data_IF_457021528399
#
_entry.id   IF_457021528399
#
_cell.length_a   1.000
_cell.length_b   1.000
_cell.length_c   1.000
_cell.angle_alpha   90.00
_cell.angle_beta   90.00
_cell.angle_gamma   90.00
#
_symmetry.space_group_name_H-M   'P 1'
#
loop_
_entity.id
_entity.type
_entity.pdbx_description
1 polymer ?
#
# COMPACT_ATOMS: atom_id res chain seq x y z
N UNK A 1 12.02 -23.58 20.15
CA UNK A 1 11.47 -22.20 18.49
C UNK A 1 10.31 -22.36 18.09
N UNK A 2 9.52 -21.49 18.52
CA UNK A 2 8.14 -21.22 17.98
C UNK A 2 8.43 -20.59 16.75
N UNK A 3 7.70 -21.09 15.94
CA UNK A 3 7.32 -20.83 14.93
C UNK A 3 5.80 -19.60 14.48
N UNK A 4 5.59 -18.67 14.36
CA UNK A 4 4.65 -18.41 14.47
C UNK A 4 3.79 -18.06 13.06
N UNK A 5 2.87 -18.30 12.50
CA UNK A 5 2.30 -17.82 11.41
C UNK A 5 2.17 -16.44 11.22
N UNK A 6 1.85 -15.88 9.93
CA UNK A 6 1.48 -14.42 9.92
C UNK A 6 0.35 -14.17 10.60
N UNK A 7 0.12 -13.08 10.82
CA UNK A 7 -1.11 -12.15 11.38
C UNK A 7 -1.26 -10.68 11.27
N UNK A 8 -1.47 -10.09 10.45
CA UNK A 8 -2.09 -9.06 9.97
C UNK A 8 -3.19 -8.13 10.60
N UNK A 9 -2.89 -6.99 10.81
CA UNK A 9 -4.21 -6.53 11.68
C UNK A 9 -4.68 -5.95 10.88
N UNK A 10 -5.83 -6.29 10.71
CA UNK A 10 -6.70 -5.42 9.47
C UNK A 10 -7.15 -4.67 9.29
N UNK A 11 -7.42 -3.39 10.75
CA UNK A 11 -7.35 -2.75 11.05
C UNK A 11 -6.04 -1.38 10.37
N UNK A 12 -5.60 -2.10 10.14
CA UNK A 12 -4.26 -1.23 9.70
C UNK A 12 -4.65 -0.59 7.68
N UNK A 13 -5.19 -1.47 7.46
CA UNK A 13 -5.85 -1.21 5.61
C UNK A 13 -6.64 -0.36 6.21
N UNK A 14 -6.99 0.49 4.65
CA UNK A 14 -7.57 1.66 4.76
C UNK A 14 -7.90 2.10 3.74
N UNK A 15 -9.06 2.52 3.27
CA UNK A 15 -8.69 3.29 2.08
C UNK A 15 -8.63 5.02 2.38
N UNK A 16 -7.78 5.51 1.73
CA UNK A 16 -7.34 6.49 1.95
C UNK A 16 -7.54 7.36 0.37
N UNK A 17 -7.79 9.05 0.44
CA UNK A 17 -7.98 9.68 -0.70
C UNK A 17 -7.22 10.63 -0.54
N UNK A 18 -6.25 10.99 -1.30
CA UNK A 18 -5.20 12.34 -1.85
C UNK A 18 -5.97 12.74 -2.80
N UNK A 19 -5.21 14.06 -2.91
CA UNK A 19 -5.71 15.02 -3.94
C UNK A 19 -4.06 14.51 -4.91
N UNK A 20 -4.74 14.68 -6.30
CA UNK A 20 -3.93 14.04 -7.80
C UNK A 20 -2.40 14.98 -7.13
N UNK A 21 -1.04 14.37 -7.41
CA UNK A 21 0.03 15.20 -6.89
C UNK A 21 0.63 14.68 -5.76
N UNK A 22 -0.09 14.36 -4.83
CA UNK A 22 0.11 14.61 -3.83
C UNK A 22 0.71 13.19 -2.87
N UNK A 23 1.18 12.54 -1.97
CA UNK A 23 1.77 11.02 -1.41
C UNK A 23 1.06 10.54 -0.80
N UNK A 24 0.94 9.48 -1.03
CA UNK A 24 -0.23 8.32 -0.53
C UNK A 24 0.57 7.56 0.29
N UNK A 25 0.76 6.75 1.50
CA UNK A 25 1.09 5.54 2.04
C UNK A 25 0.47 4.91 2.72
N UNK A 26 0.96 3.74 3.13
CA UNK A 26 0.28 2.44 4.17
C UNK A 26 1.59 2.00 4.56
N UNK A 27 1.34 1.64 6.09
CA UNK A 27 2.45 0.89 6.78
C UNK A 27 1.78 -0.32 7.28
N UNK A 28 2.15 -1.34 7.28
CA UNK A 28 1.09 -2.69 7.97
C UNK A 28 2.37 -3.44 8.39
N UNK A 29 1.99 -3.93 9.84
CA UNK A 29 2.89 -4.28 10.58
C UNK A 29 2.59 -6.22 11.16
N UNK A 30 3.05 -6.76 10.20
CA UNK A 30 2.63 -8.50 10.28
C UNK A 30 3.69 -9.06 11.26
N UNK A 31 2.92 -9.83 12.15
CA UNK A 31 3.58 -10.75 12.95
C UNK A 31 3.42 -12.10 12.40
N UNK A 32 5.08 -12.42 12.73
CA UNK A 32 5.51 -14.22 11.91
C UNK A 32 6.33 -14.22 12.35
N UNK A 33 7.21 -15.56 12.40
CA UNK A 33 8.31 -16.39 12.84
C UNK A 33 8.28 -17.45 11.64
N UNK A 34 9.00 -17.12 10.81
CA UNK A 34 10.06 -16.48 10.37
C UNK A 34 9.15 -15.35 10.10
N UNK A 35 10.27 -14.42 9.90
CA UNK A 35 9.26 -12.71 9.35
C UNK A 35 8.86 -12.80 7.80
N UNK A 36 7.62 -12.33 7.69
CA UNK A 36 7.06 -12.84 6.61
C UNK A 36 7.39 -12.17 5.54
N UNK A 37 6.95 -12.43 4.28
CA UNK A 37 7.90 -11.91 3.08
C UNK A 37 6.41 -10.70 2.13
N UNK A 38 6.52 -9.93 1.95
CA UNK A 38 5.80 -9.07 1.59
C UNK A 38 5.73 -8.51 -0.23
N UNK A 39 4.67 -9.42 -0.52
CA UNK A 39 4.56 -8.72 -2.05
C UNK A 39 3.25 -7.76 -2.54
N UNK A 40 3.12 -6.52 -3.03
CA UNK A 40 2.41 -5.74 -3.29
C UNK A 40 2.31 -5.80 -4.84
N UNK A 41 0.85 -5.32 -4.87
CA UNK A 41 0.27 -5.53 -5.85
C UNK A 41 -0.65 -4.62 -6.51
N UNK A 42 -1.21 -3.97 -8.24
CA UNK A 42 -1.48 -3.29 -8.13
C UNK A 42 -2.45 -3.52 -9.79
N UNK A 43 -3.67 -3.47 -10.01
CA UNK A 43 -4.03 -3.94 -11.15
C UNK A 43 -3.67 -3.66 -11.86
N UNK A 44 -3.09 -2.18 -12.38
CA UNK A 44 -3.21 -1.50 -13.75
C UNK A 44 -1.18 -1.66 -13.92
N UNK A 45 -0.62 -1.52 -12.79
CA UNK A 45 1.29 -1.12 -12.37
C UNK A 45 1.59 -2.53 -12.28
N UNK A 46 0.92 -3.92 -12.11
CA UNK A 46 1.06 -5.18 -11.90
C UNK A 46 2.30 -5.14 -10.10
N UNK A 47 3.12 -5.96 -10.15
CA UNK A 47 3.96 -6.32 -8.84
C UNK A 47 4.54 -4.65 -8.54
N UNK A 48 4.62 -4.08 -7.33
CA UNK A 48 5.15 -3.02 -7.12
C UNK A 48 6.25 -3.28 -6.38
N UNK A 49 7.64 -2.59 -6.92
CA UNK A 49 8.89 -2.57 -6.97
C UNK A 49 9.14 -1.37 -6.13
N UNK A 50 10.41 -1.16 -5.59
CA UNK A 50 11.09 0.22 -5.24
C UNK A 50 11.13 1.01 -6.78
N UNK A 51 10.62 1.70 -6.94
CA UNK A 51 11.21 3.08 -7.94
C UNK A 51 10.59 4.74 -7.64
N UNK A 52 11.41 5.26 -8.43
CA UNK A 52 10.72 6.82 -8.61
C UNK A 52 9.20 7.07 -7.95
N UNK A 53 8.16 5.95 -8.35
CA UNK A 53 6.70 6.52 -8.41
C UNK A 53 6.58 5.64 -7.29
N UNK A 54 6.95 4.63 -6.71
CA UNK A 54 6.38 3.75 -5.67
C UNK A 54 8.04 3.39 -4.56
N UNK A 55 7.98 3.79 -3.58
CA UNK A 55 8.82 3.15 -2.12
C UNK A 55 7.99 1.69 -1.27
N UNK A 56 8.45 1.03 -1.69
CA UNK A 56 8.35 -0.65 -1.57
C UNK A 56 9.40 -0.91 -0.23
N UNK A 57 8.90 -0.87 0.67
CA UNK A 57 10.18 -1.43 2.39
C UNK A 57 9.68 -1.89 3.13
N UNK A 58 10.53 -2.84 3.47
CA UNK A 58 10.60 -3.94 4.54
C UNK A 58 11.47 -3.76 5.67
N UNK A 59 10.83 -3.42 6.99
CA UNK A 59 12.11 -3.66 7.99
C UNK A 59 11.39 -5.01 8.72
N UNK A 60 12.21 -5.85 9.47
CA UNK A 60 12.46 -6.80 9.87
C UNK A 60 12.24 -6.25 11.53
N UNK A 61 11.68 -7.06 12.44
CA UNK A 61 11.97 -6.68 14.15
C UNK A 61 11.82 -7.96 14.40
N UNK A 62 12.05 -8.13 15.99
CA UNK A 62 11.82 -9.26 16.82
C UNK A 62 10.22 -9.86 16.52
N UNK A 63 10.04 -11.25 16.21
CA UNK A 63 8.89 -11.43 15.93
C UNK A 63 7.86 -10.88 14.62
N UNK A 64 8.65 -10.63 13.49
CA UNK A 64 7.67 -9.71 12.82
C UNK A 64 8.31 -9.41 11.34
N UNK A 65 7.37 -8.25 11.26
CA UNK A 65 8.02 -7.11 10.06
C UNK A 65 7.12 -6.47 9.82
N UNK A 66 7.82 -5.17 9.30
CA UNK A 66 6.58 -4.12 8.87
C UNK A 66 6.97 -3.38 7.43
N UNK A 67 6.06 -3.57 6.42
CA UNK A 67 6.12 -3.24 5.42
C UNK A 67 5.54 -1.91 4.82
N UNK A 68 5.89 -0.83 3.95
CA UNK A 68 5.59 0.32 3.83
C UNK A 68 5.66 0.83 2.22
N UNK A 69 4.58 1.09 1.91
CA UNK A 69 4.40 0.85 0.29
C UNK A 69 4.08 2.47 0.52
N UNK A 70 4.71 3.59 -0.26
CA UNK A 70 4.30 4.71 -0.36
C UNK A 70 4.24 5.33 -1.83
N UNK A 71 3.01 5.93 -2.51
CA UNK A 71 2.78 6.08 -3.65
C UNK A 71 3.26 7.73 -4.27
N UNK A 72 4.25 7.78 -4.78
CA UNK A 72 4.42 9.50 -5.22
C UNK A 72 4.10 10.41 -5.83
N UNK A 73 3.35 11.47 -5.67
CA UNK A 73 3.00 11.96 -7.00
C UNK A 73 1.73 11.55 -7.82
N UNK A 74 0.55 11.04 -6.79
CA UNK A 74 -0.25 9.87 -7.03
C UNK A 74 -1.39 10.82 -8.23
N UNK A 75 -1.31 10.15 -9.40
CA UNK A 75 -2.19 10.29 -10.37
C UNK A 75 -3.35 9.54 -10.49
N UNK A 76 -3.96 9.65 -11.90
CA UNK A 76 -5.51 9.02 -11.62
C UNK A 76 -5.07 7.65 -11.95
N UNK A 77 -4.16 7.00 -12.93
CA UNK A 77 -3.52 5.61 -12.70
C UNK A 77 -3.43 4.88 -11.53
N UNK A 78 -2.67 5.83 -10.65
CA UNK A 78 -2.96 4.80 -9.13
C UNK A 78 -3.53 4.80 -8.61
N UNK A 79 -5.29 5.31 -8.62
CA UNK A 79 -5.93 5.03 -8.14
C UNK A 79 -6.33 3.69 -8.04
N UNK A 80 -7.20 3.14 -7.03
CA UNK A 80 -7.53 1.52 -7.20
C UNK A 80 -7.13 0.95 -5.74
N UNK A 81 -7.08 -0.79 -5.86
CA UNK A 81 -6.73 -1.56 -4.85
C UNK A 81 -5.72 -2.04 -4.56
N UNK A 82 -4.67 -1.72 -3.49
CA UNK A 82 -3.71 -2.00 -3.71
C UNK A 82 -3.71 -3.12 -2.80
N UNK A 83 -3.37 -4.32 -3.54
CA UNK A 83 -3.40 -5.76 -2.38
C UNK A 83 -2.11 -6.41 -1.67
N UNK A 84 -1.82 -6.82 -0.91
CA UNK A 84 -0.36 -7.22 -0.25
C UNK A 84 -0.72 -8.28 0.05
N UNK A 85 0.72 -9.38 -0.15
CA UNK A 85 0.58 -10.71 0.41
C UNK A 85 1.59 -10.80 1.64
N UNK A 86 1.57 -11.47 2.32
CA UNK A 86 2.16 -11.42 3.44
C UNK A 86 2.27 -13.44 3.61
N UNK A 87 3.56 -13.52 3.64
CA UNK A 87 4.21 -14.93 3.53
C UNK A 87 4.89 -15.05 4.29
N UNK A 88 4.86 -16.60 4.90
CA UNK A 88 5.77 -17.05 5.33
C UNK A 88 5.42 -18.39 5.05
N UNK A 89 6.43 -19.35 5.50
CA UNK A 89 6.35 -21.22 5.35
C UNK A 89 5.42 -21.68 5.90
N UNK A 90 4.37 -20.82 6.56
CA UNK A 90 3.16 -21.76 7.22
C UNK A 90 1.77 -21.34 6.55
N UNK A 91 2.01 -19.43 6.17
CA UNK A 91 0.57 -19.44 6.03
C UNK A 91 1.15 -18.06 4.95
N UNK A 92 -0.32 -18.28 4.25
CA UNK A 92 -0.31 -16.75 3.17
C UNK A 92 -1.90 -15.94 3.99
N UNK A 93 -1.52 -14.73 3.76
CA UNK A 93 -2.59 -14.08 3.91
C UNK A 93 -2.59 -12.61 3.20
N UNK A 94 -3.69 -12.47 3.02
CA UNK A 94 -3.37 -11.29 2.03
C UNK A 94 -4.74 -9.95 2.86
N UNK A 95 -3.96 -8.90 2.18
CA UNK A 95 -4.92 -7.33 2.44
C UNK A 95 -4.81 -6.73 1.28
N UNK A 96 -6.24 -5.54 1.48
CA UNK A 96 -6.85 -4.62 0.46
C UNK A 96 -6.69 -3.55 1.12
N UNK A 97 -5.51 -2.63 0.10
CA UNK A 97 -6.01 -1.22 0.37
C UNK A 97 -6.48 -0.27 -0.82
N UNK A 98 -7.30 0.58 -0.43
CA UNK A 98 -7.81 1.18 -1.46
C UNK A 98 -7.83 2.66 -1.54
N UNK A 99 -6.91 3.23 -2.90
CA UNK A 99 -6.36 4.57 -3.20
C UNK A 99 -7.28 5.44 -3.69
N UNK A 100 -8.26 6.29 -3.47
CA UNK A 100 -8.84 7.23 -3.88
C UNK A 100 -8.00 8.21 -4.39
N UNK A 101 -8.42 8.88 -6.02
CA UNK A 101 -7.84 10.03 -5.83
C UNK A 101 -8.66 11.00 -6.11
N UNK A 102 -8.81 12.47 -5.50
CA UNK A 102 -9.52 13.58 -5.39
C UNK A 102 -8.94 14.67 -6.24
N UNK A 103 -9.52 14.54 -7.43
CA UNK A 103 -9.12 15.92 -8.04
C UNK A 103 -10.29 16.68 -8.18
N UNK A 104 -11.38 16.82 -7.27
CA UNK A 104 -11.97 18.15 -7.57
C UNK A 104 -11.84 19.38 -7.63
N UNK A 105 -10.90 19.71 -6.59
CA UNK A 105 -9.72 21.12 -7.24
C UNK A 105 -9.22 21.53 -8.33
N UNK A 106 -9.36 20.40 -9.33
CA UNK A 106 -8.56 20.53 -10.72
C UNK A 106 -9.83 21.22 -11.13
N UNK A 107 -10.63 20.19 -11.35
CA UNK A 107 -12.01 20.37 -11.76
C UNK A 107 -12.90 22.12 -11.63
N UNK A 108 -12.45 22.50 -10.55
CA UNK A 108 -13.09 23.57 -10.31
C UNK A 108 -12.05 24.71 -10.77
N UNK A 109 -10.76 24.52 -11.17
CA UNK A 109 -9.66 25.55 -11.61
C UNK A 109 -10.26 25.44 -13.30
N UNK A 110 -10.42 24.22 -13.76
CA UNK A 110 -10.90 24.33 -15.22
C UNK A 110 -12.35 25.35 -15.29
N UNK A 111 -13.19 25.01 -14.56
CA UNK A 111 -14.35 25.69 -14.70
C UNK A 111 -14.15 27.31 -14.42
N UNK A 112 -13.50 27.76 -13.69
CA UNK A 112 -12.65 29.47 -13.57
C UNK A 112 -12.53 29.76 -14.81
N UNK A 113 -11.69 28.90 -15.19
CA UNK A 113 -11.27 29.57 -16.83
C UNK A 113 -12.22 29.03 -17.55
N UNK A 114 -13.44 28.44 -17.80
CA UNK A 114 -14.07 28.53 -18.93
C UNK A 114 -15.35 29.58 -18.43
N UNK A 115 -15.26 29.93 -17.15
CA UNK A 115 -16.11 31.17 -16.98
C UNK A 115 -15.63 32.70 -17.33
#
# INVERSE_FOLDING_TARGET
MCSVAPSIDKGQAGSKTVRCGRTAFWQIKCRGEPPPVFTWWHPVHGVLTDCPDFTVRTDEYQGGAITTMVVHHAKNEDRGTYSLQAENRFVRHYLMCLLSIDDSLEMERRRSILT
#
